data_IF_542814753996
#
_entry.id   IF_542814753996
#
_cell.length_a   1.000
_cell.length_b   1.000
_cell.length_c   1.000
_cell.angle_alpha   90.00
_cell.angle_beta   90.00
_cell.angle_gamma   90.00
#
_symmetry.space_group_name_H-M   'P 1'
#
loop_
_entity.id
_entity.type
_entity.pdbx_description
1 polymer ?
#
# COMPACT_ATOMS: atom_id res chain seq x y z
N UNK A 1 34.17 14.60 -10.65
CA UNK A 1 32.94 15.06 -10.34
C UNK A 1 32.47 13.99 -10.23
N UNK A 2 32.12 12.76 -9.58
CA UNK A 2 31.58 11.66 -9.72
C UNK A 2 30.33 11.24 -8.81
N UNK A 3 29.24 11.04 -9.72
CA UNK A 3 27.71 11.37 -9.99
C UNK A 3 27.33 10.14 -9.28
N UNK A 4 27.11 10.14 -7.62
CA UNK A 4 26.76 9.59 -7.23
C UNK A 4 25.32 8.88 -7.20
N UNK A 5 25.04 7.78 -8.42
CA UNK A 5 23.62 7.50 -9.11
C UNK A 5 23.17 6.25 -7.53
N UNK A 6 22.58 6.76 -6.68
CA UNK A 6 22.09 6.31 -5.04
C UNK A 6 21.45 5.48 -6.08
N UNK A 7 21.72 3.87 -5.68
CA UNK A 7 21.24 2.97 -5.73
C UNK A 7 20.00 2.50 -5.79
N UNK A 8 19.03 2.34 -6.85
CA UNK A 8 17.57 1.74 -7.20
C UNK A 8 18.07 0.16 -7.20
N UNK A 9 18.26 -0.09 -5.49
CA UNK A 9 18.51 -1.54 -5.16
C UNK A 9 17.11 -2.74 -5.40
N UNK A 10 17.30 -3.84 -5.81
CA UNK A 10 15.94 -4.50 -5.64
C UNK A 10 15.49 -5.03 -4.46
N UNK A 11 14.77 -5.10 -3.70
CA UNK A 11 14.19 -5.55 -2.54
C UNK A 11 14.12 -6.90 -2.34
N UNK A 12 14.94 -7.47 -1.16
CA UNK A 12 15.10 -8.78 -0.64
C UNK A 12 13.42 -9.37 -0.53
N UNK A 13 13.31 -10.68 -0.67
CA UNK A 13 11.94 -11.27 -0.96
C UNK A 13 12.29 -13.02 -0.05
N UNK A 14 11.77 -12.96 0.79
CA UNK A 14 11.67 -13.98 1.43
C UNK A 14 10.33 -15.09 1.35
N UNK A 15 10.29 -16.07 1.25
CA UNK A 15 9.03 -17.21 1.06
C UNK A 15 9.18 -17.81 2.61
N UNK A 16 8.27 -17.66 3.70
CA UNK A 16 8.58 -18.58 4.71
C UNK A 16 7.64 -19.99 4.40
N UNK A 17 8.50 -20.76 5.37
CA UNK A 17 8.36 -21.99 5.17
C UNK A 17 6.71 -22.29 5.94
N UNK A 18 6.36 -22.14 6.98
CA UNK A 18 4.73 -21.80 7.26
C UNK A 18 4.04 -20.86 7.13
N UNK A 19 3.26 -20.55 5.69
CA UNK A 19 3.32 -19.60 5.37
C UNK A 19 1.63 -19.23 5.79
N UNK A 20 0.69 -19.85 6.23
CA UNK A 20 0.06 -19.39 6.63
C UNK A 20 -0.31 -18.85 8.34
N UNK A 21 0.17 -19.69 9.00
CA UNK A 21 0.40 -19.00 10.62
C UNK A 21 1.33 -17.92 10.32
N UNK A 22 2.83 -18.28 9.75
CA UNK A 22 3.52 -16.69 10.24
C UNK A 22 3.16 -15.15 9.57
N UNK A 23 1.74 -15.49 8.48
CA UNK A 23 1.46 -14.17 7.67
C UNK A 23 0.52 -13.97 8.61
N UNK A 24 -0.39 -14.55 8.99
CA UNK A 24 -1.21 -13.90 10.29
C UNK A 24 -0.61 -13.29 11.47
N UNK A 25 0.59 -14.22 11.56
CA UNK A 25 1.46 -13.04 12.98
C UNK A 25 2.23 -12.25 12.56
N UNK A 26 2.10 -11.85 11.54
CA UNK A 26 2.94 -10.41 10.92
C UNK A 26 1.96 -9.16 10.94
N UNK A 27 2.04 -8.04 11.78
CA UNK A 27 1.32 -6.70 11.37
C UNK A 27 1.43 -6.66 10.04
N UNK A 28 -0.01 -6.55 9.63
CA UNK A 28 -0.26 -5.67 8.18
C UNK A 28 -0.06 -4.79 7.69
N UNK A 29 0.72 -3.60 8.93
CA UNK A 29 0.92 -2.39 8.56
C UNK A 29 2.01 -1.93 9.28
N UNK A 30 2.79 -1.36 8.52
CA UNK A 30 4.15 -0.90 9.27
C UNK A 30 4.04 0.80 9.17
N UNK A 31 4.30 1.12 10.27
CA UNK A 31 4.36 2.95 10.47
C UNK A 31 5.79 3.02 9.58
N UNK A 32 5.57 4.13 8.86
CA UNK A 32 6.56 5.09 8.20
C UNK A 32 6.45 6.37 8.69
N UNK A 33 7.68 6.71 9.32
CA UNK A 33 7.27 8.03 10.17
C UNK A 33 8.48 8.72 8.94
N UNK A 34 7.96 9.90 8.10
CA UNK A 34 8.51 10.66 7.33
C UNK A 34 8.20 12.19 7.39
N UNK A 35 9.18 13.07 7.83
CA UNK A 35 9.01 14.50 7.99
C UNK A 35 7.92 14.56 9.54
N UNK A 36 7.86 15.76 9.86
CA UNK A 36 7.52 15.94 11.51
C UNK A 36 5.76 15.78 11.39
N UNK A 37 5.75 14.74 12.37
CA UNK A 37 4.41 13.96 13.18
C UNK A 37 3.79 12.98 11.51
N UNK A 38 4.23 13.16 10.56
CA UNK A 38 3.42 12.40 9.64
C UNK A 38 4.01 11.00 9.77
N UNK A 39 2.56 10.42 9.49
CA UNK A 39 3.32 8.56 9.12
C UNK A 39 2.12 7.98 7.95
N UNK A 40 3.13 7.13 7.13
CA UNK A 40 2.44 6.46 6.09
C UNK A 40 1.98 4.54 6.75
N UNK A 41 1.30 4.16 6.71
CA UNK A 41 1.09 3.18 7.07
C UNK A 41 1.19 2.11 5.74
N UNK A 42 2.35 1.04 5.65
CA UNK A 42 2.43 0.39 4.51
C UNK A 42 2.47 -0.91 4.79
N UNK A 43 2.62 -1.59 3.77
CA UNK A 43 2.51 -3.48 3.48
C UNK A 43 4.16 -3.36 3.40
N UNK A 44 4.67 -4.94 3.70
CA UNK A 44 6.23 -5.45 3.54
C UNK A 44 5.49 -7.15 2.84
N UNK A 45 4.17 -7.42 2.93
CA UNK A 45 3.15 -8.79 2.83
C UNK A 45 2.02 -8.53 1.74
N UNK A 46 1.54 -9.76 0.66
CA UNK A 46 0.21 -9.65 0.46
C UNK A 46 -0.91 -9.30 1.26
N UNK A 47 -1.58 -8.18 1.76
CA UNK A 47 -2.68 -7.38 1.89
C UNK A 47 -4.23 -7.36 1.04
N UNK A 48 -5.41 -7.31 1.76
CA UNK A 48 -6.48 -7.50 1.26
C UNK A 48 -7.30 -6.89 1.94
N UNK A 49 -8.68 -6.34 1.04
CA UNK A 49 -9.71 -5.39 1.86
C UNK A 49 -9.77 -4.81 3.43
N UNK A 50 -10.57 -6.36 3.63
CA UNK A 50 -10.79 -7.00 5.48
C UNK A 50 -9.47 -6.22 6.23
N UNK A 51 -8.60 -6.54 5.73
CA UNK A 51 -7.24 -5.60 6.70
C UNK A 51 -7.04 -4.43 6.20
N UNK A 52 -6.67 -4.02 5.23
CA UNK A 52 -7.40 -2.43 5.17
C UNK A 52 -8.48 -1.65 5.99
N UNK A 53 -9.55 -2.62 5.86
CA UNK A 53 -10.63 -1.89 6.47
C UNK A 53 -10.41 -1.82 8.46
N UNK A 54 -10.03 -3.18 8.90
CA UNK A 54 -9.34 -3.29 10.23
C UNK A 54 -8.52 -2.11 10.71
N UNK A 55 -7.39 -1.67 9.76
CA UNK A 55 -6.18 -1.07 10.15
C UNK A 55 -7.08 0.87 9.82
N UNK A 56 -8.09 0.80 9.40
CA UNK A 56 -8.84 2.10 9.21
C UNK A 56 -9.63 1.97 10.64
N UNK A 57 -10.40 1.30 10.61
CA UNK A 57 -11.26 1.04 12.28
C UNK A 57 -10.29 1.39 13.14
N UNK A 58 -9.07 0.39 13.42
CA UNK A 58 -8.25 0.94 14.24
C UNK A 58 -7.80 2.67 14.64
N UNK A 59 -7.68 2.96 13.07
CA UNK A 59 -7.37 4.42 13.45
C UNK A 59 -8.35 5.29 13.88
N UNK A 60 -9.28 5.13 13.55
CA UNK A 60 -10.50 5.81 13.62
C UNK A 60 -10.64 5.82 15.38
N UNK A 61 -10.89 4.52 16.08
CA UNK A 61 -10.38 4.32 17.47
C UNK A 61 -9.38 5.29 18.05
N UNK A 62 -8.55 5.28 17.46
CA UNK A 62 -6.99 5.89 17.97
C UNK A 62 -7.03 7.31 18.19
N UNK A 63 -7.82 7.87 16.99
CA UNK A 63 -7.91 9.52 16.85
C UNK A 63 -9.28 9.60 15.83
N UNK A 64 -10.20 10.07 16.75
CA UNK A 64 -11.21 9.91 15.72
C UNK A 64 -11.64 11.41 15.15
N UNK A 65 -10.71 12.54 15.37
CA UNK A 65 -10.53 13.81 14.75
C UNK A 65 -9.59 14.07 13.42
N UNK A 66 -8.75 13.15 13.14
CA UNK A 66 -8.08 12.78 11.95
C UNK A 66 -8.73 12.31 10.74
N UNK A 67 -8.29 12.68 9.45
CA UNK A 67 -8.69 12.33 8.36
C UNK A 67 -7.53 10.91 7.75
N UNK A 68 -8.22 9.97 6.94
CA UNK A 68 -7.42 8.94 6.92
C UNK A 68 -7.78 9.11 5.05
N UNK A 69 -6.92 8.91 4.20
CA UNK A 69 -6.54 8.77 3.07
C UNK A 69 -6.29 7.15 2.43
N UNK A 70 -7.19 6.47 1.89
CA UNK A 70 -6.45 5.01 1.66
C UNK A 70 -5.75 4.98 0.32
N UNK A 71 -4.77 4.86 0.21
CA UNK A 71 -4.28 4.91 -1.24
C UNK A 71 -4.70 3.07 -1.84
N UNK A 72 -5.04 3.06 -3.07
CA UNK A 72 -4.99 1.73 -3.51
C UNK A 72 -4.80 1.73 -5.20
N UNK A 73 -4.99 0.82 -5.77
CA UNK A 73 -5.31 0.66 -7.19
C UNK A 73 -4.15 0.34 -7.87
N UNK A 74 -3.39 -0.85 -7.09
CA UNK A 74 -3.00 -2.03 -8.07
C UNK A 74 -2.73 -3.08 -7.19
N UNK A 75 -1.76 -4.41 -7.38
CA UNK A 75 -0.96 -5.03 -6.61
C UNK A 75 0.21 -4.35 -7.26
N UNK A 76 0.78 -3.80 -5.81
CA UNK A 76 2.16 -3.82 -6.03
C UNK A 76 2.90 -4.99 -5.68
N UNK A 77 3.73 -5.33 -6.70
CA UNK A 77 4.67 -6.62 -6.59
C UNK A 77 5.99 -6.28 -5.77
N UNK A 78 6.23 -7.67 -5.22
CA UNK A 78 7.56 -7.54 -4.00
C UNK A 78 8.81 -6.76 -4.71
N UNK A 79 8.71 -6.58 -5.99
CA UNK A 79 9.99 -5.97 -6.58
C UNK A 79 9.74 -4.10 -6.62
N UNK A 80 8.46 -4.16 -6.27
CA UNK A 80 7.85 -2.30 -5.61
C UNK A 80 7.58 -2.17 -7.68
N UNK A 81 7.23 -3.11 -8.73
CA UNK A 81 7.05 -2.72 -10.03
C UNK A 81 5.11 -2.89 -9.36
N UNK A 82 4.60 -1.86 -10.57
CA UNK A 82 2.90 -2.18 -10.22
C UNK A 82 3.13 -3.49 -11.28
N UNK A 83 1.72 -4.39 -11.25
CA UNK A 83 2.08 -5.49 -12.17
C UNK A 83 0.97 -4.53 -13.53
N UNK A 84 0.18 -3.08 -12.51
CA UNK A 84 -0.37 -2.29 -14.70
C UNK A 84 0.92 -1.43 -15.33
N UNK A 85 0.42 -1.44 -16.80
CA UNK A 85 0.98 -0.36 -17.71
C UNK A 85 -0.21 0.11 -17.77
N UNK A 86 0.05 1.65 -18.35
CA UNK A 86 -1.06 2.32 -19.05
C UNK A 86 -2.01 1.98 -19.87
N UNK A 87 -1.49 0.31 -20.52
CA UNK A 87 -2.02 0.02 -21.71
C UNK A 87 -3.22 -1.21 -21.52
N UNK A 88 -3.36 -1.55 -20.29
CA UNK A 88 -3.97 -3.13 -19.86
C UNK A 88 -3.12 -4.04 -20.82
N UNK A 89 -3.14 -5.20 -19.99
CA UNK A 89 -2.13 -6.41 -20.57
C UNK A 89 -1.31 -6.52 -19.78
N UNK A 90 -0.91 -7.25 -18.83
CA UNK A 90 0.08 -8.42 -18.27
C UNK A 90 -0.47 -9.13 -17.98
N UNK A 91 -1.40 -10.42 -19.42
CA UNK A 91 -2.10 -11.19 -18.77
C UNK A 91 -0.97 -12.59 -18.88
N UNK A 92 -0.25 -12.55 -17.89
CA UNK A 92 0.44 -13.90 -17.61
C UNK A 92 0.49 -14.86 -16.23
N UNK A 93 -0.21 -13.66 -15.07
CA UNK A 93 -0.33 -14.88 -13.93
C UNK A 93 -1.26 -13.76 -12.90
N UNK A 94 -2.93 -14.00 -13.51
CA UNK A 94 -4.10 -13.81 -12.66
C UNK A 94 -5.20 -12.39 -12.84
N UNK A 95 -5.50 -12.42 -14.22
CA UNK A 95 -6.73 -12.09 -13.93
C UNK A 95 -7.91 -11.86 -13.19
N UNK A 96 -8.13 -12.83 -12.27
CA UNK A 96 -8.85 -12.95 -11.21
C UNK A 96 -8.75 -12.16 -9.96
N UNK A 97 -7.22 -11.82 -10.05
CA UNK A 97 -6.60 -10.47 -8.82
C UNK A 97 -7.15 -9.39 -8.58
N UNK A 98 -7.39 -8.81 -9.94
CA UNK A 98 -7.91 -7.41 -10.79
C UNK A 98 -9.10 -7.21 -10.46
N UNK A 99 -9.89 -8.36 -10.49
CA UNK A 99 -11.67 -8.33 -10.13
C UNK A 99 -12.03 -8.36 -8.80
N UNK A 100 -11.21 -8.76 -8.09
CA UNK A 100 -11.39 -9.06 -6.51
C UNK A 100 -10.70 -8.07 -5.95
N UNK A 101 -9.44 -7.36 -6.10
CA UNK A 101 -9.28 -5.38 -5.68
C UNK A 101 -10.16 -4.79 -6.25
N UNK A 102 -10.52 -4.53 -7.36
CA UNK A 102 -11.40 -3.77 -7.23
C UNK A 102 -13.72 -3.62 -6.76
N UNK A 103 -13.41 -5.06 -6.27
CA UNK A 103 -14.65 -5.38 -5.77
C UNK A 103 -14.39 -5.52 -3.78
N UNK A 104 -13.07 -5.66 -4.20
CA UNK A 104 -12.66 -5.31 -2.79
C UNK A 104 -12.69 -3.75 -2.02
N UNK A 105 -12.20 -2.33 -3.18
CA UNK A 105 -11.99 -1.24 -3.04
C UNK A 105 -13.71 -0.72 -2.96
N UNK A 106 -14.72 -1.77 -3.77
CA UNK A 106 -16.33 -1.68 -3.85
C UNK A 106 -16.74 -2.01 -2.69
N UNK A 107 -16.53 -3.10 -1.54
CA UNK A 107 -16.61 -3.52 -0.57
C UNK A 107 -15.67 -2.53 0.23
N UNK A 108 -15.00 -2.08 0.28
CA UNK A 108 -14.54 -0.91 1.56
C UNK A 108 -15.21 0.39 1.26
N UNK A 109 -15.51 0.96 -0.37
CA UNK A 109 -16.72 1.62 -0.24
C UNK A 109 -17.88 1.20 0.67
N UNK A 110 -18.18 0.14 0.66
CA UNK A 110 -19.35 0.06 1.08
C UNK A 110 -19.37 -0.67 2.40
N UNK A 111 -18.15 -0.71 3.42
CA UNK A 111 -18.21 -1.77 4.73
C UNK A 111 -17.95 -0.19 5.42
N UNK A 112 -17.71 0.77 5.31
CA UNK A 112 -18.02 2.37 6.11
C UNK A 112 -19.29 3.00 6.05
N UNK A 113 -20.08 2.73 7.24
CA UNK A 113 -21.33 3.61 7.21
C UNK A 113 -21.03 5.14 7.28
N UNK A 114 -22.50 5.61 6.16
CA UNK A 114 -21.74 6.54 6.02
C UNK A 114 -22.14 7.62 6.97
N UNK A 115 -21.49 8.07 8.39
CA UNK A 115 -20.71 9.34 8.40
C UNK A 115 -19.16 9.85 8.09
N UNK A 116 -18.49 8.79 6.91
CA UNK A 116 -17.53 8.73 7.02
C UNK A 116 -16.45 9.54 6.38
N UNK A 117 -17.41 11.21 5.95
CA UNK A 117 -16.39 12.04 5.21
C UNK A 117 -15.38 11.98 5.62
N UNK A 118 -14.44 11.19 6.75
CA UNK A 118 -13.35 11.64 6.80
C UNK A 118 -12.10 10.13 6.06
N UNK A 119 -12.74 9.39 5.60
CA UNK A 119 -12.10 8.36 5.24
C UNK A 119 -12.26 8.57 3.32
N UNK A 120 -11.14 9.11 2.28
CA UNK A 120 -11.05 8.89 0.91
C UNK A 120 -10.09 7.83 0.48
N UNK A 121 -10.99 6.97 -0.71
CA UNK A 121 -9.98 5.87 -0.93
C UNK A 121 -9.40 6.53 -2.20
N UNK A 122 -8.30 6.58 -2.92
CA UNK A 122 -7.82 6.91 -4.26
C UNK A 122 -6.54 5.91 -4.57
N UNK A 123 -6.86 6.12 -5.81
CA UNK A 123 -6.23 4.99 -6.97
C UNK A 123 -4.98 5.63 -7.14
N UNK A 124 -4.23 5.42 -6.93
CA UNK A 124 -3.12 5.42 -6.62
C UNK A 124 -2.48 5.47 -8.32
N UNK A 125 -2.70 4.62 -9.03
CA UNK A 125 -2.30 4.00 -10.52
C UNK A 125 -2.84 6.20 -11.45
N UNK A 126 -3.94 6.44 -10.72
CA UNK A 126 -4.30 7.46 -11.72
C UNK A 126 -3.74 9.16 -11.03
N UNK A 127 -2.59 8.57 -10.56
CA UNK A 127 -2.20 9.75 -9.24
C UNK A 127 -0.84 10.13 -10.11
N UNK A 128 -0.51 11.45 -10.60
CA UNK A 128 1.01 11.88 -10.90
C UNK A 128 1.72 12.53 -8.98
N UNK A 129 2.69 11.67 -9.73
CA UNK A 129 3.77 11.84 -8.32
C UNK A 129 3.73 12.95 -7.61
N UNK A 130 3.19 14.05 -7.66
CA UNK A 130 3.22 15.90 -7.52
C UNK A 130 2.01 15.41 -6.44
N UNK A 131 0.45 14.80 -7.13
CA UNK A 131 -0.28 14.81 -6.26
C UNK A 131 -0.10 13.80 -5.18
N UNK A 132 0.38 12.43 -5.44
CA UNK A 132 0.73 11.97 -4.56
C UNK A 132 1.56 12.33 -3.42
N UNK A 133 2.45 12.97 -3.72
CA UNK A 133 3.23 14.06 -2.54
C UNK A 133 2.45 14.71 -1.66
N UNK A 134 1.60 15.66 -2.62
CA UNK A 134 0.78 16.62 -2.00
C UNK A 134 -0.66 15.77 -0.79
N UNK A 135 -0.52 14.69 -1.34
CA UNK A 135 -1.67 13.54 -0.25
C UNK A 135 -0.62 13.45 0.99
N UNK A 136 0.04 12.96 0.39
CA UNK A 136 1.47 12.24 1.58
C UNK A 136 1.48 13.81 2.46
N UNK A 137 1.21 14.75 2.13
CA UNK A 137 2.02 16.02 2.99
C UNK A 137 0.50 16.42 3.57
N UNK A 138 -0.14 15.89 3.38
CA UNK A 138 -1.65 16.54 3.85
C UNK A 138 -1.68 16.50 6.00
N UNK A 139 -1.70 17.86 6.20
CA UNK A 139 -1.92 17.92 7.63
C UNK A 139 -3.20 16.90 8.25
N UNK A 140 -2.99 16.90 9.69
CA UNK A 140 -4.04 15.80 10.15
C UNK A 140 -4.57 14.75 9.43
N UNK A 141 -3.89 14.08 9.02
CA UNK A 141 -4.30 13.05 8.06
C UNK A 141 -3.26 11.78 7.52
N UNK A 142 -4.25 10.52 8.47
CA UNK A 142 -3.28 9.52 8.29
C UNK A 142 -3.33 8.75 6.88
N UNK A 143 -2.06 8.25 6.30
CA UNK A 143 -2.46 7.68 5.05
C UNK A 143 -2.39 6.37 5.32
N UNK A 144 -2.98 5.11 4.06
CA UNK A 144 -2.88 4.27 4.81
C UNK A 144 -2.57 3.61 3.35
N UNK A 145 -1.53 2.99 2.61
CA UNK A 145 -1.12 2.25 1.44
C UNK A 145 -1.65 1.17 1.17
N UNK A 146 -2.75 0.53 1.28
CA UNK A 146 -3.74 -0.52 1.18
C UNK A 146 -3.19 -1.10 0.52
N UNK A 147 -2.66 -1.78 -0.55
CA UNK A 147 -2.39 -2.24 -1.22
C UNK A 147 -1.02 -3.37 -1.22
N UNK A 148 -0.62 -4.73 -1.99
CA UNK A 148 0.35 -5.55 -1.38
C UNK A 148 1.54 -4.73 -1.64
N UNK A 149 2.81 -5.30 -0.70
CA UNK A 149 4.10 -4.55 -0.99
C UNK A 149 4.13 -2.93 -1.25
N UNK A 150 3.38 -2.38 -0.73
CA UNK A 150 3.07 -0.98 -0.91
C UNK A 150 4.44 -0.50 -0.49
N UNK A 151 5.37 -0.94 0.80
CA UNK A 151 6.09 -0.19 1.21
C UNK A 151 7.56 -0.20 0.23
N UNK A 152 7.58 -1.04 -0.94
CA UNK A 152 8.54 -1.13 -1.67
C UNK A 152 7.88 -0.30 -3.12
N UNK A 153 6.73 -0.08 -3.46
CA UNK A 153 6.29 0.76 -4.34
C UNK A 153 7.19 2.02 -4.95
N UNK A 154 7.64 1.87 -6.25
CA UNK A 154 8.66 3.04 -6.76
C UNK A 154 7.96 4.32 -6.84
N UNK A 155 6.57 4.56 -7.14
CA UNK A 155 5.77 5.66 -6.74
C UNK A 155 5.84 6.41 -5.74
N UNK A 156 5.41 5.40 -4.36
CA UNK A 156 5.24 5.99 -2.96
C UNK A 156 7.02 6.00 -2.58
N UNK A 157 7.45 5.26 -3.25
CA UNK A 157 9.33 5.54 -2.19
C UNK A 157 9.63 6.74 -2.82
N UNK A 158 9.64 7.35 -3.54
CA UNK A 158 9.63 8.23 -4.29
C UNK A 158 9.48 9.51 -3.73
N UNK A 159 7.84 9.43 -3.47
CA UNK A 159 7.40 10.48 -2.60
C UNK A 159 7.50 10.89 -1.21
N UNK A 160 8.65 9.38 -0.73
CA UNK A 160 8.61 9.58 0.39
C UNK A 160 10.17 9.92 0.93
N UNK A 161 10.41 10.47 -0.14
CA UNK A 161 11.93 11.36 0.13
C UNK A 161 13.13 9.89 -0.63
N UNK A 162 12.88 9.16 -1.87
CA UNK A 162 13.62 8.81 -2.01
C UNK A 162 13.98 6.85 -1.33
N UNK A 163 12.77 6.46 -0.20
CA UNK A 163 13.17 5.67 0.47
C UNK A 163 13.80 4.49 0.16
N UNK A 164 15.01 3.52 0.49
CA UNK A 164 15.34 2.56 -0.18
C UNK A 164 14.35 1.54 -0.05
N UNK A 165 14.46 0.14 -1.40
CA UNK A 165 13.69 -1.02 -0.79
C UNK A 165 14.26 -1.83 -0.02
N UNK A 166 13.23 -2.65 1.11
CA UNK A 166 13.14 -3.33 2.20
C UNK A 166 12.82 -4.59 1.57
N UNK A 167 13.25 -5.67 2.56
CA UNK A 167 12.63 -7.03 2.46
C UNK A 167 11.13 -7.19 1.87
N UNK A 168 10.36 -7.59 1.50
CA UNK A 168 9.24 -8.44 0.85
C UNK A 168 8.65 -10.16 1.43
N UNK A 169 7.41 -10.28 1.93
CA UNK A 169 7.45 -11.72 2.13
C UNK A 169 6.18 -11.58 1.41
N UNK A 170 6.64 -13.23 0.57
CA UNK A 170 5.49 -13.61 -0.57
C UNK A 170 4.85 -15.22 0.18
N UNK A 171 3.73 -14.99 -0.01
CA UNK A 171 3.48 -16.01 0.91
C UNK A 171 3.19 -17.51 -0.55
N UNK A 172 3.29 -18.68 -0.66
CA UNK A 172 2.87 -19.53 -1.52
C UNK A 172 1.79 -19.04 -2.27
N UNK A 173 1.72 -19.08 -3.72
CA UNK A 173 0.53 -19.10 -4.25
C UNK A 173 -0.30 -19.98 -3.36
N UNK A 174 -2.01 -18.94 -2.91
CA UNK A 174 -2.82 -19.29 -2.86
C UNK A 174 -3.59 -20.57 -3.85
N UNK A 175 -3.80 -21.43 -3.52
CA UNK A 175 -4.99 -22.56 -4.70
C UNK A 175 -6.20 -21.78 -5.45
#
# INVERSE_FOLDING_TARGET
>A
SQSSRSVMGEPNIVMPTNSTTVYDQLSHFFPLHYGEGRTVWVTEYETWGQKVAQKVAELIQQNPTRKIVVLTGTHGGAHGRRLFNRYGIRKIFGGYRERRFLSEDRTLHNTFPAPLYKVKIRDLTKLSNDKVTRILNRPNTDIIAGFCFSRNDIQLRRALNNLPPTTSYIGPPSP
#
